data_IF_701521955298
#
_entry.id   IF_701521955298
#
_cell.length_a   1.000
_cell.length_b   1.000
_cell.length_c   1.000
_cell.angle_alpha   90.00
_cell.angle_beta   90.00
_cell.angle_gamma   90.00
#
_symmetry.space_group_name_H-M   'P 1'
#
loop_
_entity.id
_entity.type
_entity.pdbx_description
1 polymer ?
#
# COMPACT_ATOMS: atom_id res chain seq x y z
N UNK A 1 6.61 50.58 40.18
CA UNK A 1 7.53 49.42 39.97
C UNK A 1 6.45 48.73 39.12
N UNK A 2 7.12 48.16 37.94
CA UNK A 2 6.97 47.39 37.07
C UNK A 2 6.52 45.61 37.79
N UNK A 3 5.38 45.06 37.03
CA UNK A 3 5.38 44.21 36.31
C UNK A 3 4.24 43.77 36.29
N UNK A 4 2.99 43.87 34.57
CA UNK A 4 1.87 43.04 34.83
C UNK A 4 1.42 42.86 33.23
N UNK A 5 2.15 41.68 32.66
CA UNK A 5 2.69 41.20 31.25
C UNK A 5 1.32 40.77 30.77
N UNK A 6 1.16 41.18 29.23
CA UNK A 6 -0.13 40.93 28.15
C UNK A 6 1.08 38.67 28.24
N UNK A 7 -0.23 38.43 28.60
CA UNK A 7 -0.10 36.71 28.10
C UNK A 7 -1.52 36.65 27.03
N UNK A 8 -1.61 37.50 26.05
CA UNK A 8 -2.47 36.48 24.80
C UNK A 8 -1.96 36.65 23.29
N UNK A 9 -0.90 35.68 23.45
CA UNK A 9 -0.02 35.01 22.07
C UNK A 9 -0.26 33.78 22.21
N UNK A 10 -0.65 32.91 20.76
CA UNK A 10 -0.19 31.86 20.41
C UNK A 10 -1.14 30.72 20.69
N UNK A 11 -2.57 30.44 20.70
CA UNK A 11 -3.08 29.64 19.71
C UNK A 11 -3.22 29.70 18.59
N UNK A 12 -1.69 29.91 17.67
CA UNK A 12 -1.95 29.10 16.34
C UNK A 12 -2.31 27.55 16.02
N UNK A 13 -3.35 28.04 16.12
CA UNK A 13 -3.83 26.47 15.42
C UNK A 13 -2.76 25.87 14.79
N UNK A 14 -1.98 24.77 15.03
CA UNK A 14 -1.38 23.45 13.97
C UNK A 14 -2.42 23.00 12.63
N UNK A 15 -2.52 24.17 11.62
CA UNK A 15 -2.59 23.83 10.32
C UNK A 15 -1.74 22.85 9.97
N UNK A 16 -2.06 21.55 9.60
CA UNK A 16 -1.09 20.97 9.27
C UNK A 16 -0.77 21.38 7.97
N UNK A 17 0.43 21.45 8.10
CA UNK A 17 1.32 21.91 6.78
C UNK A 17 1.84 20.67 5.96
N UNK A 18 0.56 20.26 5.57
CA UNK A 18 0.59 19.44 4.44
C UNK A 18 1.49 19.97 3.44
N UNK A 19 2.57 19.56 3.22
CA UNK A 19 3.81 19.41 2.88
C UNK A 19 3.64 20.71 1.96
N UNK A 20 4.52 21.91 2.49
CA UNK A 20 4.42 23.23 2.05
C UNK A 20 5.68 23.35 1.21
N UNK A 21 6.44 22.42 0.21
CA UNK A 21 7.51 22.29 -0.22
C UNK A 21 7.60 23.25 -1.88
N UNK A 22 6.41 23.15 -2.41
CA UNK A 22 6.28 24.20 -3.75
C UNK A 22 5.30 24.93 -3.89
N UNK A 23 5.26 26.36 -3.87
CA UNK A 23 3.92 27.02 -4.24
C UNK A 23 4.68 27.22 -5.91
N UNK A 24 4.13 26.17 -6.68
CA UNK A 24 4.43 25.74 -8.08
C UNK A 24 3.56 25.07 -8.82
N UNK A 25 2.97 25.94 -9.62
CA UNK A 25 1.76 25.14 -10.38
C UNK A 25 2.74 24.29 -11.47
N UNK A 26 2.40 23.06 -11.30
CA UNK A 26 2.73 22.05 -12.53
C UNK A 26 2.45 22.42 -13.85
N UNK A 27 3.28 23.32 -15.16
CA UNK A 27 2.71 23.27 -15.95
C UNK A 27 2.05 22.24 -17.23
N UNK A 28 1.04 22.96 -17.69
CA UNK A 28 0.24 21.99 -18.57
C UNK A 28 -0.67 21.14 -18.31
N UNK A 29 -0.59 21.71 -17.28
CA UNK A 29 -2.14 20.99 -16.34
C UNK A 29 -3.56 21.50 -16.63
N UNK A 30 -4.46 21.40 -16.98
CA UNK A 30 -5.78 22.06 -17.14
C UNK A 30 -6.54 22.71 -16.25
N UNK A 31 -6.59 23.86 -16.51
CA UNK A 31 -7.17 24.29 -14.60
C UNK A 31 -8.38 25.43 -15.05
N UNK A 32 -9.44 25.09 -14.09
CA UNK A 32 -10.59 25.64 -13.49
C UNK A 32 -10.67 27.00 -13.75
N UNK A 33 -11.93 27.85 -13.89
CA UNK A 33 -12.18 29.22 -13.69
C UNK A 33 -10.73 30.32 -12.19
N UNK A 34 -11.49 29.18 -11.42
CA UNK A 34 -10.95 29.22 -9.62
C UNK A 34 -9.47 28.69 -9.88
N UNK A 35 -8.59 28.49 -10.92
CA UNK A 35 -7.38 28.11 -11.07
C UNK A 35 -6.62 26.83 -10.38
N UNK A 36 -7.89 25.65 -9.75
CA UNK A 36 -7.76 24.32 -9.44
C UNK A 36 -7.16 23.15 -10.86
N UNK A 37 -6.73 22.36 -10.56
CA UNK A 37 -6.16 21.41 -11.16
C UNK A 37 -7.91 20.67 -11.76
N UNK A 38 -8.10 20.72 -12.96
CA UNK A 38 -8.99 20.00 -13.71
C UNK A 38 -8.73 18.74 -14.03
N UNK A 39 -8.87 17.47 -13.33
CA UNK A 39 -8.35 15.94 -13.22
C UNK A 39 -9.57 15.80 -14.52
N UNK A 40 -10.74 16.51 -14.65
CA UNK A 40 -12.03 15.52 -15.17
C UNK A 40 -11.45 16.15 -17.67
N UNK A 41 -10.87 17.08 -17.43
CA UNK A 41 -10.55 17.30 -18.94
C UNK A 41 -9.76 16.02 -19.67
N UNK A 42 -10.13 16.53 -20.95
CA UNK A 42 -9.17 15.64 -21.66
C UNK A 42 -8.18 14.92 -21.52
N UNK A 43 -7.48 13.28 -21.65
CA UNK A 43 -6.57 13.28 -21.68
C UNK A 43 -5.25 13.66 -22.51
N UNK A 44 -4.62 14.13 -21.78
CA UNK A 44 -3.25 14.94 -22.89
C UNK A 44 -2.97 13.30 -23.69
N UNK A 45 -2.22 13.93 -25.17
CA UNK A 45 -1.78 13.00 -25.93
C UNK A 45 -0.79 13.38 -26.73
N UNK A 46 0.31 12.74 -26.71
CA UNK A 46 1.16 12.25 -27.15
C UNK A 46 1.62 12.63 -28.73
N UNK A 47 2.93 13.28 -29.01
CA UNK A 47 3.26 13.46 -30.88
C UNK A 47 2.55 12.23 -31.63
N UNK A 48 2.43 10.80 -31.33
CA UNK A 48 2.30 9.73 -31.61
C UNK A 48 0.34 9.72 -32.03
N UNK A 49 -0.43 10.46 -31.11
CA UNK A 49 -1.54 10.68 -31.06
C UNK A 49 -2.26 9.71 -29.63
N UNK A 50 -1.23 8.64 -29.51
CA UNK A 50 -1.61 7.88 -27.87
C UNK A 50 -1.59 8.96 -26.94
N UNK A 51 -2.51 8.35 -26.08
CA UNK A 51 -2.74 8.57 -24.59
C UNK A 51 -1.15 8.89 -23.76
N UNK A 52 -1.00 10.74 -23.57
CA UNK A 52 0.60 10.28 -22.72
C UNK A 52 0.45 10.12 -21.08
N UNK A 53 0.95 9.05 -20.35
CA UNK A 53 1.06 8.47 -19.62
C UNK A 53 1.82 9.66 -18.52
N UNK A 54 2.80 10.53 -18.63
CA UNK A 54 3.55 10.96 -18.34
C UNK A 54 3.10 11.70 -16.78
N UNK A 55 2.97 11.65 -16.01
CA UNK A 55 2.74 12.39 -14.46
C UNK A 55 3.41 11.90 -13.46
N UNK A 56 3.13 12.63 -12.12
CA UNK A 56 3.47 12.04 -10.68
C UNK A 56 2.10 11.78 -10.07
N UNK A 57 1.66 10.54 -10.35
CA UNK A 57 0.97 9.37 -9.73
C UNK A 57 0.58 9.14 -8.34
N UNK A 58 -0.44 8.83 -7.99
CA UNK A 58 -0.84 8.39 -6.64
C UNK A 58 -2.05 7.71 -6.54
N UNK A 59 -2.18 6.47 -5.58
CA UNK A 59 -3.19 5.74 -5.18
C UNK A 59 -3.07 5.02 -4.27
N UNK A 60 -4.36 4.23 -3.59
CA UNK A 60 -4.65 3.58 -2.62
C UNK A 60 -3.87 2.33 -3.09
N UNK A 61 -2.84 1.62 -2.55
CA UNK A 61 -2.50 0.05 -2.33
C UNK A 61 -3.25 -0.57 -2.95
N UNK A 62 -3.45 -1.51 -3.94
CA UNK A 62 -4.11 -2.47 -4.32
C UNK A 62 -3.80 -3.76 -2.98
N UNK A 63 -5.35 -4.51 -2.46
CA UNK A 63 -5.32 -5.26 -1.74
C UNK A 63 -6.50 -6.23 -2.49
N UNK A 64 -5.60 -7.28 -3.65
CA UNK A 64 -6.38 -8.31 -3.86
C UNK A 64 -6.48 -9.61 -3.10
N UNK A 65 -7.72 -10.16 -2.67
CA UNK A 65 -7.66 -11.19 -2.29
C UNK A 65 -7.57 -12.70 -2.72
N UNK A 66 -6.46 -12.99 -2.97
CA UNK A 66 -6.31 -14.64 -3.60
C UNK A 66 -7.34 -15.60 -2.79
N UNK A 67 -7.65 -16.23 -3.59
CA UNK A 67 -8.46 -17.33 -2.88
C UNK A 67 -7.47 -18.62 -2.57
N UNK A 68 -7.40 -18.86 -1.37
CA UNK A 68 -6.09 -19.74 -1.08
C UNK A 68 -6.07 -21.14 -2.03
N UNK A 69 -7.71 -21.44 -2.30
CA UNK A 69 -7.61 -23.04 -3.37
C UNK A 69 -7.19 -22.67 -4.77
N UNK A 70 -6.69 -21.46 -5.06
CA UNK A 70 -5.77 -21.08 -6.34
C UNK A 70 -4.69 -21.21 -5.96
N UNK A 71 -4.53 -21.09 -5.17
CA UNK A 71 -2.70 -21.27 -5.36
C UNK A 71 -2.28 -22.40 -4.09
N UNK A 72 -1.18 -22.74 -5.03
CA UNK A 72 -0.43 -24.25 -4.66
C UNK A 72 -0.27 -24.48 -3.32
N UNK A 73 -0.01 -25.48 -2.56
CA UNK A 73 0.36 -25.78 -0.84
C UNK A 73 1.31 -25.33 -0.79
N UNK A 74 2.27 -25.37 -0.86
CA UNK A 74 3.84 -24.70 -0.73
C UNK A 74 3.46 -23.32 -0.54
N UNK A 75 3.06 -22.44 -1.44
CA UNK A 75 3.11 -21.20 -1.45
C UNK A 75 2.04 -20.38 -0.35
N UNK A 76 0.82 -21.36 0.09
CA UNK A 76 -0.11 -20.97 1.52
C UNK A 76 0.31 -21.26 2.37
N UNK A 77 1.40 -22.45 2.41
CA UNK A 77 2.39 -23.11 3.81
C UNK A 77 3.33 -21.57 4.46
N UNK A 78 3.78 -21.23 3.34
CA UNK A 78 5.09 -20.40 3.24
C UNK A 78 4.78 -18.97 3.48
N UNK A 79 3.61 -18.41 3.01
CA UNK A 79 2.67 -17.53 3.61
C UNK A 79 2.00 -17.40 4.64
N UNK A 80 1.80 -18.49 5.37
CA UNK A 80 1.45 -18.76 6.91
C UNK A 80 2.53 -18.65 7.59
N UNK A 81 3.64 -19.35 7.64
CA UNK A 81 4.96 -19.37 8.02
C UNK A 81 5.24 -17.72 7.86
N UNK A 82 5.34 -17.04 6.94
CA UNK A 82 5.44 -15.53 6.91
C UNK A 82 4.64 -14.89 8.27
N UNK A 83 3.60 -15.27 7.96
CA UNK A 83 2.75 -14.39 8.74
C UNK A 83 3.05 -14.23 10.23
N UNK A 84 3.51 -15.93 11.02
CA UNK A 84 4.43 -15.72 12.17
C UNK A 84 5.07 -15.26 12.58
N UNK A 85 6.08 -15.17 11.71
CA UNK A 85 7.15 -14.10 11.22
C UNK A 85 6.82 -12.52 11.18
N UNK A 86 5.64 -11.85 11.56
CA UNK A 86 5.12 -10.63 11.36
C UNK A 86 5.94 -9.87 9.79
N UNK A 87 6.14 -10.93 8.77
CA UNK A 87 6.44 -11.06 7.33
C UNK A 87 7.70 -10.37 7.66
N UNK A 88 8.67 -10.37 8.39
CA UNK A 88 9.94 -9.80 8.51
C UNK A 88 10.94 -10.07 7.25
N UNK A 89 10.47 -11.08 6.19
CA UNK A 89 11.23 -11.53 5.31
C UNK A 89 10.91 -10.82 4.10
N UNK A 90 9.41 -10.08 3.91
CA UNK A 90 9.58 -9.26 2.89
C UNK A 90 10.42 -8.31 2.64
N UNK A 91 10.58 -8.33 1.21
CA UNK A 91 11.55 -7.45 0.54
C UNK A 91 11.47 -6.16 1.01
N UNK A 92 10.63 -5.48 0.82
CA UNK A 92 10.25 -3.95 1.54
C UNK A 92 11.16 -4.10 2.79
N UNK A 93 10.44 -4.72 3.56
CA UNK A 93 10.80 -4.74 5.19
C UNK A 93 12.51 -4.99 4.91
N UNK A 94 13.14 -5.81 4.10
CA UNK A 94 14.62 -5.59 4.14
C UNK A 94 15.26 -4.89 3.43
N UNK A 95 15.13 -4.04 3.06
CA UNK A 95 15.30 -2.85 2.04
C UNK A 95 15.81 -3.60 0.43
N UNK A 96 14.75 -4.22 0.01
CA UNK A 96 15.22 -4.92 -1.20
C UNK A 96 14.06 -4.51 -2.08
N UNK A 97 13.95 -4.34 -3.16
CA UNK A 97 13.21 -4.08 -4.42
C UNK A 97 12.48 -5.41 -4.47
N UNK A 98 11.02 -4.95 -4.61
CA UNK A 98 9.18 -5.60 -3.98
C UNK A 98 9.19 -6.59 -5.25
N UNK A 99 9.58 -5.64 -6.47
CA UNK A 99 9.07 -6.60 -7.84
C UNK A 99 7.78 -6.62 -8.06
N UNK A 100 7.18 -7.36 -8.64
CA UNK A 100 5.66 -7.24 -8.92
C UNK A 100 4.60 -7.69 -7.84
N UNK A 101 5.41 -7.11 -6.66
CA UNK A 101 4.15 -7.30 -5.21
C UNK A 101 3.25 -6.34 -5.88
N UNK A 102 1.86 -6.60 -5.60
CA UNK A 102 0.62 -6.12 -5.67
C UNK A 102 0.37 -4.43 -5.82
N UNK A 103 1.01 -4.38 -4.46
CA UNK A 103 1.18 -3.12 -3.65
C UNK A 103 2.02 -2.34 -4.66
N UNK A 104 3.09 -2.05 -5.20
CA UNK A 104 3.74 -1.43 -6.24
C UNK A 104 3.06 -1.46 -7.11
N UNK A 105 1.97 -1.69 -7.85
CA UNK A 105 0.72 -1.35 -9.41
C UNK A 105 0.00 0.07 -8.52
N UNK A 106 0.01 1.07 -7.81
CA UNK A 106 -0.57 1.74 -7.11
C UNK A 106 0.95 2.77 -5.97
N UNK A 107 0.08 3.25 -5.15
CA UNK A 107 1.03 4.39 -4.87
C UNK A 107 1.46 5.31 -5.18
N UNK A 108 3.11 5.95 -5.01
CA UNK A 108 3.36 6.94 -5.76
C UNK A 108 4.51 6.61 -6.67
N UNK A 109 4.48 7.10 -7.82
CA UNK A 109 4.73 6.57 -8.73
C UNK A 109 5.01 8.10 -9.67
N UNK A 110 6.16 8.20 -10.27
CA UNK A 110 6.40 9.56 -11.53
C UNK A 110 6.86 8.13 -12.79
N UNK A 111 6.02 8.67 -13.61
CA UNK A 111 5.71 8.12 -14.99
C UNK A 111 6.44 9.34 -16.36
N UNK A 112 7.28 8.41 -16.80
CA UNK A 112 7.65 9.38 -18.04
C UNK A 112 7.70 8.64 -19.20
N UNK A 113 7.19 9.06 -19.92
CA UNK A 113 7.12 8.47 -21.55
C UNK A 113 7.78 8.63 -22.69
N UNK A 114 8.30 8.17 -23.46
CA UNK A 114 8.84 8.54 -24.42
C UNK A 114 8.74 8.28 -25.59
N UNK A 115 8.05 8.26 -27.27
CA UNK A 115 8.42 7.37 -28.16
C UNK A 115 8.64 5.86 -28.04
N UNK A 116 9.68 5.54 -27.58
CA UNK A 116 10.43 4.02 -27.53
C UNK A 116 10.18 3.40 -26.09
N UNK A 117 9.78 4.31 -24.88
CA UNK A 117 10.13 3.57 -23.76
C UNK A 117 8.79 4.30 -22.51
N UNK A 118 8.88 3.53 -21.88
CA UNK A 118 7.79 4.03 -20.61
C UNK A 118 8.47 3.73 -19.38
N UNK A 119 9.12 4.63 -18.45
CA UNK A 119 9.97 4.68 -17.42
C UNK A 119 8.96 5.14 -16.38
N UNK A 120 8.87 3.74 -15.68
CA UNK A 120 8.03 3.96 -13.75
C UNK A 120 9.22 4.24 -12.88
N UNK A 121 9.43 5.19 -12.09
CA UNK A 121 9.85 5.13 -11.63
C UNK A 121 9.25 5.29 -9.74
N UNK A 122 9.51 4.90 -8.43
CA UNK A 122 9.12 4.46 -7.72
C UNK A 122 9.36 5.61 -6.41
N UNK A 123 8.55 5.39 -5.35
CA UNK A 123 9.12 6.35 -4.49
C UNK A 123 10.76 5.71 -3.64
N UNK A 124 10.30 4.46 -3.40
CA UNK A 124 11.38 3.29 -2.95
C UNK A 124 12.64 3.31 -4.09
N UNK A 125 12.89 4.07 -4.39
CA UNK A 125 14.37 4.60 -5.38
C UNK A 125 14.27 3.48 -6.58
N UNK A 126 13.71 2.33 -6.99
CA UNK A 126 13.39 1.55 -7.82
C UNK A 126 12.86 1.80 -8.78
N UNK A 127 13.11 1.35 -10.03
CA UNK A 127 12.63 1.86 -11.35
C UNK A 127 12.34 0.43 -11.98
N UNK A 128 11.74 0.48 -13.67
CA UNK A 128 11.75 -0.05 -14.45
C UNK A 128 11.34 0.50 -15.45
N UNK A 129 11.65 -0.09 -16.63
CA UNK A 129 11.49 0.49 -17.94
C UNK A 129 10.33 -0.89 -18.88
N UNK A 130 9.59 -0.18 -19.29
CA UNK A 130 8.72 -0.53 -20.44
C UNK A 130 9.54 -0.55 -21.83
N UNK A 131 9.70 -1.33 -22.32
CA UNK A 131 10.27 -0.79 -24.22
C UNK A 131 8.88 -1.05 -24.88
N UNK A 132 8.48 0.22 -25.57
CA UNK A 132 7.56 0.20 -26.69
C UNK A 132 8.38 0.71 -27.95
N UNK A 133 9.40 0.21 -28.21
CA UNK A 133 9.59 0.38 -29.22
C UNK A 133 9.69 -1.00 -30.46
N UNK A 134 8.51 -1.75 -30.01
CA UNK A 134 8.01 -2.99 -30.87
C UNK A 134 9.05 -3.84 -30.72
N UNK A 135 9.53 -3.87 -30.59
CA UNK A 135 10.38 -5.52 -29.70
C UNK A 135 9.80 -6.12 -29.49
N UNK A 136 9.77 -7.69 -29.65
CA UNK A 136 8.86 -8.60 -28.85
C UNK A 136 10.03 -9.06 -27.10
N UNK A 137 9.05 -9.34 -26.66
CA UNK A 137 9.51 -10.10 -25.43
C UNK A 137 10.47 -11.27 -25.41
N UNK A 138 11.61 -10.76 -24.51
CA UNK A 138 12.86 -11.62 -24.52
C UNK A 138 11.91 -13.11 -23.79
N UNK A 139 11.92 -14.49 -24.67
CA UNK A 139 11.53 -15.54 -24.46
C UNK A 139 12.09 -16.10 -22.59
N UNK A 140 13.67 -15.68 -22.77
CA UNK A 140 14.50 -15.85 -20.87
C UNK A 140 15.43 -15.48 -20.60
N UNK A 141 14.60 -13.66 -20.54
CA UNK A 141 15.73 -13.41 -20.11
C UNK A 141 16.45 -13.53 -18.57
N UNK A 142 17.57 -12.88 -18.17
CA UNK A 142 17.92 -13.17 -16.97
C UNK A 142 17.30 -12.63 -16.13
N UNK A 143 17.29 -13.48 -14.63
CA UNK A 143 16.40 -13.38 -13.50
C UNK A 143 16.68 -12.11 -12.27
N UNK A 144 15.63 -11.08 -12.46
CA UNK A 144 16.23 -9.74 -12.07
C UNK A 144 14.90 -9.35 -11.05
N UNK A 145 15.26 -8.35 -10.16
CA UNK A 145 13.64 -8.08 -9.22
C UNK A 145 12.79 -7.14 -9.84
N UNK A 146 12.90 -6.54 -10.85
CA UNK A 146 11.69 -5.99 -11.60
C UNK A 146 11.51 -6.14 -13.21
N UNK A 147 12.11 -7.69 -13.06
CA UNK A 147 11.44 -8.15 -14.65
C UNK A 147 12.10 -7.76 -16.04
N UNK A 148 11.39 -8.03 -16.78
CA UNK A 148 11.91 -7.31 -18.28
C UNK A 148 10.66 -7.05 -18.84
N UNK A 149 10.21 -6.21 -19.43
CA UNK A 149 8.93 -5.52 -20.02
C UNK A 149 9.30 -5.17 -21.40
N UNK A 150 7.95 -5.19 -22.08
CA UNK A 150 7.42 -4.57 -23.30
C UNK A 150 6.10 -4.41 -23.44
N UNK A 151 6.16 -2.76 -24.50
CA UNK A 151 4.23 -2.34 -24.22
C UNK A 151 4.08 -2.62 -25.50
N UNK A 152 2.57 -2.31 -26.18
CA UNK A 152 2.30 -2.06 -27.00
C UNK A 152 0.60 -1.16 -26.73
N UNK A 153 0.53 -0.72 -27.97
CA UNK A 153 -0.50 0.36 -27.91
C UNK A 153 -2.01 -0.80 -28.67
N UNK A 154 -2.89 -1.10 -28.03
CA UNK A 154 -3.96 -1.55 -28.41
C UNK A 154 -5.45 -0.16 -28.59
N UNK A 155 -5.28 0.34 -29.09
CA UNK A 155 -6.11 1.69 -30.03
C UNK A 155 -5.60 2.36 -28.28
N UNK A 156 -5.96 3.04 -27.21
CA UNK A 156 -5.75 4.12 -26.60
C UNK A 156 -5.12 3.69 -24.92
N UNK A 157 -5.07 2.04 -25.60
CA UNK A 157 -4.26 1.47 -24.39
C UNK A 157 -2.78 1.39 -24.22
N UNK A 158 -2.12 1.27 -23.41
CA UNK A 158 -0.74 0.67 -23.41
C UNK A 158 -0.88 -1.18 -22.67
N UNK A 159 -1.04 -2.20 -23.49
CA UNK A 159 -0.76 -3.27 -22.67
C UNK A 159 0.67 -3.61 -22.64
N UNK A 160 1.10 -4.14 -21.77
CA UNK A 160 2.32 -4.45 -20.95
C UNK A 160 2.50 -6.38 -21.02
N UNK A 161 3.08 -7.09 -21.75
CA UNK A 161 3.98 -8.31 -21.12
C UNK A 161 5.14 -7.85 -20.47
N UNK A 162 5.09 -8.92 -19.63
CA UNK A 162 6.82 -8.65 -18.36
C UNK A 162 6.57 -10.21 -17.92
N UNK A 163 8.05 -10.66 -17.67
CA UNK A 163 8.58 -12.09 -17.23
C UNK A 163 9.90 -11.54 -17.16
N UNK A 164 10.53 -12.58 -16.13
CA UNK A 164 12.00 -12.72 -15.86
C UNK A 164 12.20 -11.84 -14.51
N UNK A 165 11.21 -12.31 -13.81
CA UNK A 165 11.96 -12.12 -12.40
C UNK A 165 12.41 -12.94 -11.55
N UNK A 166 13.41 -12.74 -10.45
CA UNK A 166 13.55 -14.22 -9.92
C UNK A 166 12.86 -14.68 -8.86
N UNK A 167 12.70 -15.62 -7.81
CA UNK A 167 11.73 -16.00 -7.01
C UNK A 167 12.24 -15.47 -5.42
N UNK A 168 12.28 -14.52 -5.38
CA UNK A 168 12.93 -13.37 -4.02
C UNK A 168 11.68 -12.46 -3.74
N UNK A 169 11.20 -12.45 -5.14
CA UNK A 169 10.00 -11.63 -4.56
C UNK A 169 8.51 -12.07 -4.58
N UNK A 170 7.68 -11.13 -3.85
CA UNK A 170 6.22 -11.69 -3.69
C UNK A 170 5.40 -10.99 -4.24
N UNK A 171 3.89 -11.75 -4.71
CA UNK A 171 3.26 -11.33 -5.38
C UNK A 171 2.33 -10.13 -4.61
N UNK A 172 1.88 -10.11 -3.35
CA UNK A 172 1.19 -9.67 -2.42
C UNK A 172 1.70 -9.77 -1.26
N UNK A 173 1.55 -8.51 -0.55
CA UNK A 173 2.42 -8.06 0.92
C UNK A 173 1.68 -9.31 2.38
N UNK A 174 0.56 -10.42 1.46
CA UNK A 174 0.46 -10.94 2.59
C UNK A 174 1.61 -12.46 2.37
N UNK A 175 2.30 -12.29 1.69
CA UNK A 175 3.56 -13.76 2.26
C UNK A 175 3.56 -14.24 0.50
N UNK A 176 2.70 -13.86 -0.49
CA UNK A 176 2.31 -14.71 -1.40
C UNK A 176 3.45 -15.07 -2.45
N UNK A 177 4.29 -16.30 -2.40
CA UNK A 177 5.50 -16.33 -3.39
C UNK A 177 4.96 -16.52 -4.94
N UNK A 178 5.57 -16.42 -5.69
CA UNK A 178 5.89 -17.05 -7.21
C UNK A 178 7.23 -17.70 -7.45
N UNK A 179 7.10 -18.29 -8.72
CA UNK A 179 8.20 -18.72 -9.28
C UNK A 179 8.93 -17.47 -10.55
N UNK A 180 9.94 -18.28 -11.04
CA UNK A 180 10.43 -17.41 -12.02
C UNK A 180 9.74 -17.87 -13.49
N UNK A 181 8.99 -19.05 -13.23
CA UNK A 181 7.75 -18.72 -14.56
C UNK A 181 6.96 -17.71 -14.53
N UNK A 182 6.94 -16.54 -13.75
CA UNK A 182 5.73 -15.92 -13.61
C UNK A 182 6.09 -14.94 -14.64
N UNK A 183 4.91 -14.74 -15.02
CA UNK A 183 4.24 -13.42 -16.56
C UNK A 183 3.50 -13.09 -15.79
N UNK A 184 3.40 -11.60 -16.22
CA UNK A 184 2.64 -9.92 -16.05
C UNK A 184 1.98 -9.78 -16.84
N UNK A 185 0.76 -9.72 -17.20
CA UNK A 185 0.26 -8.70 -18.17
C UNK A 185 -0.43 -7.63 -17.23
N UNK A 186 -0.40 -6.21 -18.23
CA UNK A 186 -0.90 -4.91 -17.37
C UNK A 186 -1.62 -4.35 -18.87
N UNK A 187 -2.54 -3.66 -18.36
CA UNK A 187 -3.34 -2.62 -19.53
C UNK A 187 -3.61 -1.42 -18.58
N UNK A 188 -2.63 -0.76 -19.48
CA UNK A 188 -2.94 1.19 -18.66
C UNK A 188 -3.92 1.64 -19.83
N UNK A 189 -4.29 2.29 -19.02
CA UNK A 189 -5.92 3.41 -19.63
C UNK A 189 -5.35 4.95 -18.48
N UNK A 190 -5.21 5.92 -19.46
CA UNK A 190 -5.52 6.97 -19.15
C UNK A 190 -7.10 7.51 -19.43
N UNK A 191 -7.83 7.59 -18.27
CA UNK A 191 -9.20 7.78 -18.55
C UNK A 191 -10.05 9.38 -18.90
N UNK A 192 -8.93 10.45 -18.17
CA UNK A 192 -8.73 11.86 -18.56
C UNK A 192 -7.39 12.21 -18.22
N UNK A 193 -7.32 13.39 -17.96
CA UNK A 193 -6.45 14.03 -17.27
C UNK A 193 -5.75 13.98 -16.04
N UNK A 194 -6.46 13.16 -15.27
CA UNK A 194 -6.43 13.22 -13.74
C UNK A 194 -6.24 11.47 -13.72
N UNK A 195 -6.85 11.00 -14.08
CA UNK A 195 -7.42 9.59 -13.97
C UNK A 195 -6.37 8.38 -14.34
N UNK A 196 -5.99 7.60 -13.80
CA UNK A 196 -4.93 6.12 -14.60
C UNK A 196 -5.72 5.07 -14.01
N UNK A 197 -5.89 4.49 -14.53
CA UNK A 197 -6.47 2.93 -14.80
C UNK A 197 -5.28 1.67 -14.88
N UNK A 198 -4.94 0.78 -14.24
CA UNK A 198 -4.23 -0.41 -14.93
C UNK A 198 -4.88 -1.40 -14.39
N UNK A 199 -5.22 -2.37 -15.00
CA UNK A 199 -5.68 -3.49 -15.02
C UNK A 199 -3.95 -4.91 -15.44
N UNK A 200 -4.43 -5.41 -13.82
CA UNK A 200 -3.22 -6.26 -13.91
C UNK A 200 -3.48 -8.07 -14.18
N UNK A 201 -2.69 -8.66 -14.21
CA UNK A 201 -2.82 -10.37 -13.93
C UNK A 201 -1.52 -11.25 -14.19
N UNK A 202 -1.55 -11.88 -13.25
CA UNK A 202 -0.34 -12.64 -12.78
C UNK A 202 -0.31 -14.09 -13.42
N UNK A 203 -0.24 -14.51 -14.23
CA UNK A 203 0.07 -16.12 -15.05
C UNK A 203 1.24 -16.99 -13.87
N UNK A 204 1.04 -17.89 -13.25
CA UNK A 204 1.98 -18.84 -12.73
C UNK A 204 1.81 -20.21 -12.57
N UNK A 205 1.97 -20.85 -13.65
CA UNK A 205 1.60 -22.45 -13.15
C UNK A 205 1.83 -23.11 -11.89
N UNK A 206 3.70 -22.80 -11.60
CA UNK A 206 4.23 -23.29 -10.52
C UNK A 206 3.79 -22.81 -8.91
N UNK A 207 2.87 -22.03 -8.95
CA UNK A 207 2.65 -20.98 -7.58
C UNK A 207 0.83 -20.90 -7.63
N UNK A 208 0.29 -20.78 -8.48
CA UNK A 208 -1.07 -20.77 -8.94
C UNK A 208 -2.01 -21.86 -10.02
N UNK A 209 -3.11 -22.08 -9.68
CA UNK A 209 -4.06 -23.04 -10.70
C UNK A 209 -4.64 -22.44 -11.98
N UNK A 210 -4.71 -20.75 -11.76
CA UNK A 210 -5.29 -20.40 -12.98
C UNK A 210 -4.80 -18.73 -12.22
N UNK A 211 -4.63 -17.66 -13.79
CA UNK A 211 -4.30 -16.75 -13.60
C UNK A 211 -5.41 -15.95 -13.01
N UNK A 212 -4.44 -14.84 -11.98
CA UNK A 212 -5.97 -14.25 -11.17
C UNK A 212 -5.13 -12.43 -11.69
N UNK A 213 -5.92 -11.54 -10.61
CA UNK A 213 -5.24 -10.00 -11.16
C UNK A 213 -6.11 -9.23 -10.35
N UNK A 214 -6.18 -7.80 -10.51
CA UNK A 214 -6.72 -6.56 -10.14
C UNK A 214 -6.71 -5.25 -10.57
N UNK A 215 -7.26 -4.29 -10.60
CA UNK A 215 -7.51 -3.15 -11.11
C UNK A 215 -6.72 -2.28 -10.13
N UNK A 216 -5.67 -1.20 -10.53
CA UNK A 216 -5.54 -0.38 -9.76
C UNK A 216 -5.89 0.77 -9.99
N UNK A 217 -6.03 1.76 -9.37
CA UNK A 217 -6.50 3.18 -9.61
C UNK A 217 -5.74 4.17 -9.09
N UNK A 218 -5.16 5.16 -10.14
CA UNK A 218 -4.47 6.42 -9.83
C UNK A 218 -4.60 7.70 -9.98
N UNK A 219 -4.91 8.51 -9.43
CA UNK A 219 -5.13 10.10 -9.54
C UNK A 219 -3.80 11.10 -9.45
N UNK A 220 -3.91 11.85 -10.38
CA UNK A 220 -2.69 12.63 -11.19
C UNK A 220 -2.48 13.44 -9.81
N UNK A 221 -1.28 13.72 -9.49
CA UNK A 221 -0.71 14.49 -7.76
C UNK A 221 -0.35 15.89 -8.36
N UNK A 222 -1.08 16.36 -8.67
CA UNK A 222 -1.14 17.91 -9.29
C UNK A 222 -0.59 18.49 -7.73
N UNK A 223 0.47 20.12 -8.43
CA UNK A 223 0.93 20.78 -8.18
C UNK A 223 2.20 20.08 -6.82
N UNK A 224 2.50 19.46 -6.82
CA UNK A 224 3.17 18.51 -6.00
C UNK A 224 4.41 17.83 -6.41
N UNK A 225 5.21 17.70 -5.94
CA UNK A 225 6.42 15.95 -6.18
C UNK A 225 6.19 14.65 -5.13
N UNK A 226 6.66 13.82 -6.17
CA UNK A 226 7.13 12.61 -5.48
C UNK A 226 8.28 12.41 -4.81
N UNK A 227 8.47 12.41 -3.41
CA UNK A 227 9.80 12.40 -2.74
C UNK A 227 10.04 10.98 -2.89
N UNK A 228 11.63 10.89 -2.14
CA UNK A 228 12.00 9.33 -2.00
C UNK A 228 11.69 8.63 -0.71
N UNK A 229 11.15 7.69 -0.82
CA UNK A 229 10.96 6.84 0.43
C UNK A 229 12.23 5.96 1.29
N UNK A 230 13.30 6.36 1.70
CA UNK A 230 14.59 6.02 2.10
C UNK A 230 14.29 4.46 3.13
N UNK A 231 14.84 3.56 2.94
CA UNK A 231 14.63 2.42 3.82
C UNK A 231 15.87 2.56 4.89
N UNK A 232 15.46 2.93 6.36
CA UNK A 232 16.84 3.24 7.14
C UNK A 232 17.26 1.92 7.62
N UNK A 233 16.64 0.86 7.87
CA UNK A 233 16.94 -0.38 8.66
C UNK A 233 16.25 -1.58 7.99
N UNK A 234 16.97 -2.87 8.12
CA UNK A 234 16.35 -4.34 7.25
C UNK A 234 15.79 -4.68 8.65
N UNK A 235 15.08 -5.07 8.28
CA UNK A 235 13.72 -6.57 9.28
C UNK A 235 14.62 -7.41 10.28
N UNK A 236 16.28 -7.47 9.75
CA UNK A 236 16.79 -8.60 10.51
C UNK A 236 16.76 -8.75 12.40
N UNK A 237 16.50 -7.45 12.25
CA UNK A 237 16.66 -7.48 14.27
C UNK A 237 15.36 -7.51 14.66
N UNK A 238 14.24 -7.62 13.45
CA UNK A 238 12.92 -8.09 14.27
C UNK A 238 12.64 -9.31 15.02
N UNK A 239 12.24 -9.33 16.41
CA UNK A 239 12.22 -9.53 17.35
C UNK A 239 10.76 -10.45 17.71
N UNK A 240 10.26 -11.48 17.84
CA UNK A 240 9.26 -11.82 17.93
C UNK A 240 8.46 -12.72 17.00
N UNK A 241 7.01 -13.60 17.39
CA UNK A 241 6.01 -13.93 16.33
C UNK A 241 4.95 -14.21 17.34
N UNK A 242 3.94 -14.44 16.01
CA UNK A 242 2.98 -14.72 16.62
C UNK A 242 2.40 -15.18 17.61
N UNK A 243 3.26 -16.48 17.67
CA UNK A 243 2.98 -17.14 19.15
C UNK A 243 3.83 -16.91 20.16
N UNK A 244 4.67 -16.51 20.16
CA UNK A 244 5.16 -15.50 21.46
C UNK A 244 4.23 -14.56 21.57
N UNK A 245 3.59 -13.74 20.91
CA UNK A 245 2.17 -12.97 21.30
C UNK A 245 1.44 -13.69 22.21
N UNK A 246 0.85 -14.81 21.49
CA UNK A 246 -0.18 -15.55 21.98
C UNK A 246 0.45 -16.40 23.15
N UNK A 247 1.44 -17.15 23.61
CA UNK A 247 1.89 -17.22 24.54
C UNK A 247 1.97 -16.35 25.73
N UNK A 248 1.74 -15.59 25.95
CA UNK A 248 2.17 -14.17 26.52
C UNK A 248 0.46 -13.36 26.55
N UNK A 249 -0.49 -13.97 26.46
CA UNK A 249 -1.81 -13.57 26.26
C UNK A 249 -2.68 -13.66 27.93
N UNK A 250 -3.24 -12.43 28.24
CA UNK A 250 -3.69 -12.29 29.65
C UNK A 250 -4.95 -12.95 29.43
N UNK A 251 -5.81 -13.42 30.59
CA UNK A 251 -7.06 -14.12 30.06
C UNK A 251 -7.83 -12.59 30.85
N UNK A 252 -8.92 -12.31 29.63
CA UNK A 252 -9.93 -11.37 29.75
C UNK A 252 -11.26 -11.88 29.59
N UNK A 253 -12.12 -12.05 30.96
CA UNK A 253 -13.39 -12.34 30.49
C UNK A 253 -14.07 -11.86 28.87
N UNK A 254 -15.15 -12.74 28.27
CA UNK A 254 -15.34 -12.63 27.17
C UNK A 254 -16.64 -11.33 27.02
N UNK A 255 -17.20 -10.92 28.47
CA UNK A 255 -18.48 -9.76 28.81
C UNK A 255 -17.38 -8.72 28.67
N UNK A 256 -15.94 -8.71 28.79
CA UNK A 256 -14.61 -7.50 28.84
C UNK A 256 -14.94 -7.35 27.59
N UNK A 257 -14.04 -8.45 26.73
CA UNK A 257 -13.70 -8.23 25.56
C UNK A 257 -14.88 -7.61 24.36
N UNK A 258 -16.37 -8.08 24.63
CA UNK A 258 -17.32 -7.41 24.10
C UNK A 258 -17.75 -6.04 23.78
N UNK A 259 -17.32 -5.68 25.10
CA UNK A 259 -17.51 -4.19 25.52
C UNK A 259 -16.38 -3.32 24.35
N UNK A 260 -15.37 -3.59 23.41
CA UNK A 260 -14.58 -3.28 22.65
C UNK A 260 -14.81 -3.85 20.91
N UNK A 261 -15.87 -4.60 21.22
CA UNK A 261 -16.55 -4.56 19.66
C UNK A 261 -17.41 -3.40 19.36
N UNK A 262 -16.80 -2.85 17.98
CA UNK A 262 -16.84 -1.52 17.51
C UNK A 262 -16.62 -0.95 16.06
N UNK A 263 -16.60 0.12 15.45
CA UNK A 263 -16.28 1.03 14.52
C UNK A 263 -15.68 2.03 14.72
N UNK A 264 -14.21 2.04 14.35
CA UNK A 264 -13.34 3.24 14.90
C UNK A 264 -12.87 4.06 13.85
N UNK A 265 -12.77 5.59 14.25
CA UNK A 265 -12.42 6.23 12.79
C UNK A 265 -11.45 7.29 13.04
N UNK A 266 -10.38 7.69 12.43
CA UNK A 266 -9.17 8.49 12.62
C UNK A 266 -8.77 8.61 11.40
N UNK A 267 -7.43 9.65 11.61
CA UNK A 267 -6.55 10.15 10.88
C UNK A 267 -5.10 9.51 10.57
N UNK A 268 -5.07 8.52 9.76
CA UNK A 268 -3.72 7.85 10.00
C UNK A 268 -2.98 8.10 8.12
N UNK A 269 -1.88 8.66 8.77
CA UNK A 269 -0.86 9.50 7.06
C UNK A 269 -1.65 9.71 6.62
N UNK A 270 -2.17 11.17 6.92
CA UNK A 270 -3.19 11.91 5.95
C UNK A 270 -4.61 11.24 5.47
N UNK A 271 -4.72 9.86 5.87
CA UNK A 271 -5.96 9.94 5.44
C UNK A 271 -6.81 9.22 6.40
N UNK A 272 -8.43 8.76 5.94
CA UNK A 272 -9.61 8.86 6.68
C UNK A 272 -8.92 7.20 7.33
N UNK A 273 -8.69 6.54 8.08
CA UNK A 273 -9.38 5.19 8.28
C UNK A 273 -10.11 4.60 9.07
N UNK A 274 -10.64 3.72 8.56
CA UNK A 274 -11.74 3.31 9.93
C UNK A 274 -11.56 1.60 9.51
N UNK A 275 -11.68 1.36 11.10
CA UNK A 275 -11.35 -0.24 11.79
C UNK A 275 -12.64 -0.41 12.34
N UNK A 276 -12.94 -1.79 11.92
CA UNK A 276 -13.93 -2.56 12.62
C UNK A 276 -13.38 -3.76 13.21
N UNK A 277 -13.46 -3.79 15.05
CA UNK A 277 -13.30 -4.92 15.59
C UNK A 277 -14.75 -5.67 15.39
N UNK A 278 -14.33 -6.56 14.52
CA UNK A 278 -15.14 -7.32 14.76
C UNK A 278 -15.96 -8.58 15.88
N UNK A 279 -14.50 -9.34 15.91
CA UNK A 279 -14.45 -10.14 16.84
C UNK A 279 -13.18 -10.29 17.61
N UNK A 280 -13.19 -10.00 18.86
CA UNK A 280 -11.93 -10.20 19.84
C UNK A 280 -12.30 -11.66 20.56
N UNK A 281 -11.12 -12.52 19.57
CA UNK A 281 -10.89 -14.20 20.20
C UNK A 281 -9.66 -14.09 21.04
N UNK A 282 -9.74 -14.88 21.96
CA UNK A 282 -8.90 -15.64 22.48
C UNK A 282 -7.71 -16.43 21.48
N UNK A 283 -6.03 -16.01 21.19
CA UNK A 283 -5.55 -16.62 20.56
C UNK A 283 -5.68 -17.67 19.21
N UNK A 284 -6.64 -18.03 19.26
CA UNK A 284 -6.88 -19.32 18.15
C UNK A 284 -7.88 -19.27 17.26
N UNK A 285 -8.37 -18.06 16.42
CA UNK A 285 -9.08 -18.09 15.45
C UNK A 285 -8.13 -17.10 14.32
N UNK A 286 -7.77 -18.02 13.55
CA UNK A 286 -7.19 -17.39 11.94
C UNK A 286 -8.36 -16.97 10.93
N UNK A 287 -8.92 -16.04 10.78
CA UNK A 287 -9.59 -16.36 9.59
C UNK A 287 -9.36 -14.94 8.18
N UNK A 288 -9.10 -15.10 7.48
CA UNK A 288 -8.44 -14.07 6.42
C UNK A 288 -9.48 -12.88 5.93
N UNK A 289 -9.04 -12.18 6.65
CA UNK A 289 -9.38 -10.50 6.51
C UNK A 289 -9.67 -10.20 8.14
N UNK A 290 -9.55 -11.02 9.36
CA UNK A 290 -9.53 -10.32 10.25
C UNK A 290 -8.37 -9.92 11.09
N UNK A 291 -7.94 -9.32 12.01
CA UNK A 291 -6.80 -9.32 12.76
C UNK A 291 -6.75 -9.74 14.32
N UNK A 292 -6.62 -10.92 14.78
CA UNK A 292 -6.11 -11.27 15.63
C UNK A 292 -5.59 -10.30 16.69
N UNK A 293 -6.61 -10.20 17.88
CA UNK A 293 -5.88 -9.48 19.23
C UNK A 293 -6.09 -10.03 20.64
N UNK A 294 -4.87 -9.90 20.36
CA UNK A 294 -4.22 -10.71 22.12
C UNK A 294 -4.09 -9.89 22.99
N UNK A 295 -5.11 -10.20 24.20
CA UNK A 295 -4.98 -9.40 24.78
C UNK A 295 -3.49 -9.15 26.06
N UNK A 296 -2.72 -8.09 26.54
CA UNK A 296 -1.83 -8.19 27.17
C UNK A 296 -2.58 -7.70 28.49
N UNK A 297 -3.64 -6.98 28.71
CA UNK A 297 -3.93 -6.26 29.98
C UNK A 297 -5.76 -6.17 29.51
N UNK A 298 -6.56 -5.62 30.63
CA UNK A 298 -8.10 -5.53 30.41
C UNK A 298 -7.84 -4.50 28.86
N UNK A 299 -7.71 -3.32 28.60
CA UNK A 299 -7.39 -2.21 27.98
C UNK A 299 -6.36 -2.63 26.81
N UNK A 300 -5.24 -3.42 27.00
CA UNK A 300 -4.18 -3.49 25.98
C UNK A 300 -4.32 -4.66 25.29
N UNK A 301 -4.23 -4.53 23.47
CA UNK A 301 -3.71 -5.75 23.15
C UNK A 301 -3.02 -5.54 22.06
N UNK A 302 -2.57 -6.61 21.64
CA UNK A 302 -0.96 -6.50 20.57
C UNK A 302 -2.05 -7.36 19.21
N UNK A 303 -1.42 -7.06 18.24
CA UNK A 303 -1.72 -7.77 17.07
C UNK A 303 -0.77 -7.67 15.70
N UNK A 304 -0.71 -8.34 14.96
CA UNK A 304 0.20 -8.02 13.78
C UNK A 304 1.66 -7.15 14.01
N UNK A 305 1.83 -7.22 15.24
CA UNK A 305 3.12 -6.64 15.63
C UNK A 305 2.94 -4.77 16.01
N UNK A 306 1.43 -5.03 16.00
CA UNK A 306 1.02 -3.35 16.73
C UNK A 306 0.42 -3.73 17.72
N UNK A 307 1.04 -2.54 18.92
CA UNK A 307 -0.05 -2.23 20.11
C UNK A 307 -1.66 -1.34 19.79
N UNK A 308 -2.55 -2.12 20.76
CA UNK A 308 -4.13 -1.79 20.44
C UNK A 308 -4.49 -1.20 21.86
N UNK A 309 -4.63 -0.10 21.84
CA UNK A 309 -5.08 0.53 23.54
C UNK A 309 -6.23 1.02 23.28
N UNK A 310 -7.45 0.23 23.95
CA UNK A 310 -8.91 0.73 23.96
C UNK A 310 -9.17 2.03 25.31
N UNK A 311 -9.16 3.28 24.63
CA UNK A 311 -10.09 4.04 25.73
C UNK A 311 -11.37 3.77 26.18
N UNK A 312 -11.76 3.56 27.42
CA UNK A 312 -12.51 3.29 27.96
C UNK A 312 -13.41 4.10 28.75
N UNK A 313 -15.05 4.40 29.32
CA UNK A 313 -16.08 5.66 30.23
C UNK A 313 -15.78 4.77 31.33
N UNK A 314 -16.60 5.62 32.09
CA UNK A 314 -17.08 4.91 33.51
C UNK A 314 -18.22 3.79 33.75
N UNK A 315 -18.22 3.21 32.48
CA UNK A 315 -19.39 1.94 32.34
C UNK A 315 -17.96 1.12 31.59
N UNK A 316 -17.27 1.08 31.40
CA UNK A 316 -16.31 -0.19 30.66
C UNK A 316 -16.22 0.11 29.22
N UNK A 317 -17.11 1.01 28.43
CA UNK A 317 -17.55 0.49 27.29
C UNK A 317 -15.99 1.25 26.10
N UNK A 318 -15.64 0.71 25.39
CA UNK A 318 -14.73 1.84 24.57
C UNK A 318 -15.54 2.84 24.26
N UNK A 319 -14.96 3.97 24.27
CA UNK A 319 -15.25 5.08 23.68
C UNK A 319 -13.86 5.51 22.24
N UNK A 320 -12.97 4.73 22.09
CA UNK A 320 -11.65 4.97 21.19
C UNK A 320 -11.15 4.04 21.44
N UNK A 321 -10.17 3.90 20.35
CA UNK A 321 -9.01 3.12 19.79
C UNK A 321 -7.69 3.51 19.65
N UNK A 322 -6.59 3.32 20.30
CA UNK A 322 -5.34 3.91 19.67
C UNK A 322 -4.46 2.75 19.44
N UNK A 323 -4.01 3.03 17.98
CA UNK A 323 -3.36 2.21 17.46
C UNK A 323 -1.54 2.65 18.12
N UNK A 324 -0.82 1.79 18.33
CA UNK A 324 0.42 1.89 18.95
C UNK A 324 1.34 1.80 18.06
N UNK A 325 2.06 2.55 17.17
CA UNK A 325 3.15 2.42 16.21
C UNK A 325 4.38 2.66 17.05
N UNK A 326 5.91 2.66 16.66
CA UNK A 326 6.78 2.88 16.79
C UNK A 326 6.96 4.33 16.62
N UNK A 327 6.15 5.01 15.67
CA UNK A 327 6.26 6.61 15.61
C UNK A 327 5.06 6.83 16.49
N UNK A 328 4.28 6.69 17.35
CA UNK A 328 3.48 7.08 18.02
C UNK A 328 2.19 6.44 18.17
N UNK A 329 1.22 7.08 19.14
CA UNK A 329 -0.13 6.41 19.02
C UNK A 329 -0.97 6.86 18.05
N UNK A 330 -1.76 6.26 17.27
CA UNK A 330 -2.74 7.21 16.58
C UNK A 330 -4.11 6.79 16.88
N UNK A 331 -5.21 8.10 17.51
CA UNK A 331 -5.99 7.61 17.92
C UNK A 331 -7.49 7.68 17.27
N UNK A 332 -8.50 6.52 17.10
CA UNK A 332 -9.36 6.56 16.54
C UNK A 332 -10.91 6.80 17.65
N UNK A 333 -11.20 7.45 17.38
CA UNK A 333 -13.00 7.71 18.17
C UNK A 333 -13.44 6.60 17.65
N UNK A 334 -14.26 5.99 18.81
CA UNK A 334 -15.55 4.68 18.20
C UNK A 334 -16.50 5.79 17.46
N UNK A 335 -17.32 4.85 16.52
CA UNK A 335 -18.27 5.61 15.66
C UNK A 335 -19.53 4.84 16.42
N UNK A 336 -20.32 5.75 16.55
CA UNK A 336 -21.87 5.59 17.74
C UNK A 336 -22.26 4.25 17.22
#
# INVERSE_FOLDING_TARGET
MRFGLVALVLMLGANPAGAQWLDLKTPGIPRTPDGKPNLTAPAPRGPDGKPDLSGVWNGPDPAPRIDPANAQTWVNDLARDRAQEFFKTRPAYACLPSGPEAQRFAGWKRIIQTPSAVAILNDDLTYRVIFADDRQLEPNPAPSWMGYSVGRWEGDALVVDSNGYNDKTWVSRNGLSHTEKLRVRERYRRVDFGHLEMEVTFTDAGAFAKPWGFTAKMQLAADTEMLEAVCEHSSENWKGSLSDAANSAVSVPTDVLARYIGTYSGIYQGNKRTVLIAKITGADEEDAGTRTLVPRSQTLFEGVGLGYQFSVDDKGVATALTEVHISGGYRYPRLH
#
